data_IF_179391899284
#
_entry.id   IF_179391899284
#
_cell.length_a   1.000
_cell.length_b   1.000
_cell.length_c   1.000
_cell.angle_alpha   90.00
_cell.angle_beta   90.00
_cell.angle_gamma   90.00
#
_symmetry.space_group_name_H-M   'P 1'
#
loop_
_entity.id
_entity.type
_entity.pdbx_description
1 polymer ?
#
# COMPACT_ATOMS: atom_id res chain seq x y z
N UNK A 1 1.60 -55.18 79.00
CA UNK A 1 0.85 -55.04 78.19
C UNK A 1 1.33 -54.51 77.04
N UNK A 2 1.34 -55.76 76.01
CA UNK A 2 1.69 -55.84 74.65
C UNK A 2 1.07 -54.53 73.89
N UNK A 3 2.15 -53.80 72.84
CA UNK A 3 1.21 -53.09 72.06
C UNK A 3 1.73 -53.32 70.56
N UNK A 4 0.63 -52.70 69.46
CA UNK A 4 0.80 -52.55 68.00
C UNK A 4 2.20 -51.77 67.59
N UNK A 5 2.78 -52.55 67.22
CA UNK A 5 4.35 -51.29 66.33
C UNK A 5 3.93 -50.18 66.21
N UNK A 6 3.02 -49.45 65.14
CA UNK A 6 2.50 -48.91 64.37
C UNK A 6 1.82 -48.29 64.81
N UNK A 7 0.76 -48.23 65.66
CA UNK A 7 -0.40 -47.70 66.38
C UNK A 7 -0.50 -47.39 67.85
N UNK A 8 0.54 -48.38 68.43
CA UNK A 8 0.71 -48.29 69.81
C UNK A 8 -0.81 -48.73 70.25
N UNK A 9 -1.78 -49.39 69.81
CA UNK A 9 -2.99 -50.06 70.52
C UNK A 9 -2.46 -50.88 71.70
N UNK A 10 -3.30 -51.07 72.45
CA UNK A 10 -2.57 -52.21 73.44
C UNK A 10 -3.11 -53.57 72.73
N UNK A 11 -3.01 -54.57 73.24
CA UNK A 11 -3.04 -55.95 73.20
C UNK A 11 -3.10 -56.95 74.23
N UNK A 12 -4.42 -57.69 74.53
CA UNK A 12 -4.23 -58.65 75.47
C UNK A 12 -2.35 -59.40 75.76
N UNK A 13 -2.61 -59.37 76.68
CA UNK A 13 -0.99 -60.22 77.39
C UNK A 13 -1.07 -61.93 77.29
N UNK A 14 -0.31 -62.64 77.29
CA UNK A 14 -0.16 -63.55 77.17
C UNK A 14 -0.16 -64.06 78.48
N UNK A 15 0.47 -63.63 79.34
CA UNK A 15 -0.09 -63.74 81.00
C UNK A 15 -1.22 -63.23 82.12
N UNK A 16 -2.00 -62.85 80.93
CA UNK A 16 -3.15 -61.75 81.97
C UNK A 16 -4.24 -63.01 82.52
N UNK A 17 -4.99 -62.82 83.01
CA UNK A 17 -6.24 -63.54 83.56
C UNK A 17 -7.25 -63.29 82.35
N UNK A 18 -7.80 -65.17 82.23
CA UNK A 18 -8.74 -64.86 81.19
C UNK A 18 -10.16 -64.15 81.43
N UNK A 19 -10.42 -64.21 82.68
CA UNK A 19 -11.35 -62.94 82.86
C UNK A 19 -11.53 -61.63 82.62
N UNK A 20 -10.42 -61.40 82.66
CA UNK A 20 -9.94 -59.80 81.94
C UNK A 20 -10.11 -60.06 80.48
N UNK A 21 -9.67 -60.59 79.46
CA UNK A 21 -9.95 -60.89 78.33
C UNK A 21 -10.79 -59.88 77.62
N UNK A 22 -12.37 -60.23 77.53
CA UNK A 22 -13.27 -59.40 77.60
C UNK A 22 -12.79 -57.81 77.49
N UNK A 23 -12.30 -57.08 78.47
CA UNK A 23 -12.17 -56.20 78.92
C UNK A 23 -11.09 -55.60 77.68
N UNK A 24 -10.12 -56.37 77.94
CA UNK A 24 -8.88 -55.92 76.95
C UNK A 24 -8.94 -55.96 75.76
N UNK A 25 -10.04 -56.92 75.20
CA UNK A 25 -10.34 -56.71 73.56
C UNK A 25 -11.32 -55.97 72.99
N UNK A 26 -11.91 -55.47 74.19
CA UNK A 26 -12.61 -54.28 74.28
C UNK A 26 -11.88 -52.70 74.29
N UNK A 27 -11.42 -52.92 75.04
CA UNK A 27 -10.07 -51.40 74.96
C UNK A 27 -9.25 -51.83 73.59
N UNK A 28 -9.06 -52.78 73.17
CA UNK A 28 -8.11 -52.64 71.71
C UNK A 28 -9.30 -52.46 70.53
N UNK A 29 -10.34 -52.85 70.82
CA UNK A 29 -11.04 -52.34 69.81
C UNK A 29 -11.77 -50.70 69.64
N UNK A 30 -11.84 -50.27 71.21
CA UNK A 30 -11.84 -48.70 70.95
C UNK A 30 -10.69 -47.54 70.53
N UNK A 31 -9.24 -48.69 70.74
CA UNK A 31 -8.31 -47.51 70.47
C UNK A 31 -8.56 -47.56 68.47
N UNK A 32 -8.95 -49.37 68.03
CA UNK A 32 -8.83 -48.99 66.75
C UNK A 32 -10.04 -48.21 65.95
N UNK A 33 -11.08 -48.01 66.90
CA UNK A 33 -12.20 -47.20 66.26
C UNK A 33 -12.21 -45.78 66.31
N UNK A 34 -11.03 -45.50 67.57
CA UNK A 34 -10.72 -44.00 67.89
C UNK A 34 -9.79 -43.69 66.74
N UNK A 35 -8.81 -44.44 66.07
CA UNK A 35 -8.18 -44.22 64.92
C UNK A 35 -8.47 -44.11 63.82
N UNK A 36 -9.49 -45.10 63.50
CA UNK A 36 -9.73 -45.02 62.27
C UNK A 36 -11.13 -44.20 61.75
N UNK A 37 -11.46 -43.10 63.42
CA UNK A 37 -12.71 -42.55 62.84
C UNK A 37 -13.13 -40.90 62.12
N UNK A 38 -11.51 -40.70 61.46
CA UNK A 38 -11.58 -39.77 60.40
C UNK A 38 -12.00 -40.19 58.96
N UNK A 39 -11.73 -41.68 59.18
CA UNK A 39 -12.18 -42.18 57.68
C UNK A 39 -13.29 -42.48 57.45
N UNK A 40 -14.15 -42.33 58.66
CA UNK A 40 -15.88 -42.23 57.98
C UNK A 40 -16.50 -41.67 57.04
N UNK A 41 -16.39 -42.26 56.22
CA UNK A 41 -17.05 -42.14 54.75
C UNK A 41 -17.70 -40.62 54.50
N UNK A 42 -16.74 -39.72 53.32
CA UNK A 42 -17.30 -38.64 52.85
C UNK A 42 -18.14 -38.05 52.23
N UNK A 43 -18.61 -37.36 51.52
CA UNK A 43 -19.51 -37.41 50.24
C UNK A 43 -19.39 -37.59 49.13
N UNK A 44 -19.98 -38.39 48.28
CA UNK A 44 -19.30 -38.72 46.54
C UNK A 44 -18.75 -37.41 46.06
N UNK A 45 -17.38 -37.56 45.48
CA UNK A 45 -16.24 -36.26 44.95
C UNK A 45 -15.41 -36.11 45.95
N UNK A 46 -15.34 -36.55 47.29
CA UNK A 46 -14.39 -36.02 48.11
C UNK A 46 -13.60 -36.66 47.98
N UNK A 47 -11.69 -36.04 48.55
CA UNK A 47 -10.69 -37.07 48.29
C UNK A 47 -10.11 -36.85 49.90
N UNK A 48 -9.41 -37.72 50.12
CA UNK A 48 -8.73 -37.80 51.50
C UNK A 48 -7.28 -36.82 51.56
N UNK A 49 -7.61 -35.93 52.79
CA UNK A 49 -6.10 -34.92 52.18
C UNK A 49 -5.77 -35.07 54.04
N UNK A 50 -4.24 -35.33 54.06
CA UNK A 50 -3.58 -35.54 55.39
C UNK A 50 -4.10 -33.91 56.24
N UNK A 51 -4.65 -33.72 57.15
CA UNK A 51 -4.47 -32.76 58.14
C UNK A 51 -3.12 -32.18 58.74
N UNK A 52 -2.40 -32.86 58.89
CA UNK A 52 -0.85 -33.24 59.69
C UNK A 52 -0.41 -34.24 59.16
N UNK A 53 0.77 -33.90 59.82
CA UNK A 53 2.13 -35.33 59.74
C UNK A 53 1.43 -36.94 60.97
N UNK A 54 0.57 -36.68 61.94
CA UNK A 54 0.19 -37.40 62.94
C UNK A 54 -0.67 -38.15 62.45
N UNK A 55 0.02 -39.26 62.27
CA UNK A 55 -0.52 -40.84 62.20
C UNK A 55 -2.46 -40.63 61.86
N UNK A 56 -2.86 -41.41 61.27
CA UNK A 56 -4.70 -41.47 60.85
C UNK A 56 -5.17 -39.84 61.04
N UNK A 57 -4.31 -39.22 60.87
CA UNK A 57 -5.25 -37.52 60.72
C UNK A 57 -5.40 -36.81 59.27
N UNK A 58 -6.44 -37.28 58.71
CA UNK A 58 -7.06 -37.05 57.44
C UNK A 58 -8.69 -35.99 57.72
N UNK A 59 -9.09 -35.46 56.85
CA UNK A 59 -10.22 -34.73 56.54
C UNK A 59 -10.52 -35.15 55.07
N UNK A 60 -11.88 -34.91 54.91
CA UNK A 60 -11.75 -35.04 53.59
C UNK A 60 -12.34 -33.87 52.75
N UNK A 61 -12.00 -33.44 51.75
CA UNK A 61 -11.79 -32.35 51.03
C UNK A 61 -12.43 -32.34 49.83
N UNK A 62 -12.99 -31.19 48.97
CA UNK A 62 -13.76 -31.45 47.79
C UNK A 62 -12.18 -32.06 46.69
N UNK A 63 -12.87 -32.77 45.91
CA UNK A 63 -12.13 -32.83 44.58
C UNK A 63 -12.11 -31.72 44.08
N UNK A 64 -10.40 -31.18 43.41
CA UNK A 64 -10.16 -30.08 42.55
C UNK A 64 -9.58 -28.68 43.69
N UNK A 65 -9.47 -29.25 44.72
CA UNK A 65 -8.52 -27.85 45.61
C UNK A 65 -7.60 -27.14 44.74
N UNK A 66 -7.05 -25.65 44.27
CA UNK A 66 -6.30 -25.07 43.62
C UNK A 66 -6.48 -24.05 43.25
N UNK A 67 -5.75 -22.89 42.57
CA UNK A 67 -5.64 -21.72 42.06
C UNK A 67 -6.06 -22.23 40.72
N UNK A 68 -6.22 -23.17 40.16
CA UNK A 68 -6.63 -23.22 38.45
C UNK A 68 -7.66 -24.90 38.64
N UNK A 69 -8.55 -24.84 38.61
CA UNK A 69 -9.80 -25.98 38.68
C UNK A 69 -10.13 -26.41 37.34
N UNK A 70 -10.15 -25.53 36.87
CA UNK A 70 -10.32 -26.01 35.91
C UNK A 70 -9.64 -25.17 33.83
N UNK A 71 -9.69 -25.84 32.86
CA UNK A 71 -8.81 -24.97 31.96
C UNK A 71 -9.77 -25.27 30.49
N UNK A 72 -10.98 -24.71 30.60
CA UNK A 72 -11.83 -24.69 29.21
C UNK A 72 -11.18 -24.17 28.08
N UNK A 73 -10.82 -24.96 26.78
CA UNK A 73 -10.92 -24.88 25.32
C UNK A 73 -11.81 -23.53 24.69
N UNK A 74 -11.27 -22.66 24.36
CA UNK A 74 -12.19 -21.58 23.40
C UNK A 74 -11.56 -21.22 22.38
N UNK A 75 -12.09 -20.21 21.64
CA UNK A 75 -11.56 -19.27 20.58
C UNK A 75 -9.95 -18.54 20.81
N UNK A 76 -9.08 -19.35 20.03
CA UNK A 76 -7.63 -18.83 20.21
C UNK A 76 -6.85 -19.97 21.01
N UNK A 77 -7.46 -20.67 21.98
CA UNK A 77 -6.65 -21.64 22.69
C UNK A 77 -7.63 -22.99 22.85
N UNK A 78 -6.17 -23.87 22.45
CA UNK A 78 -6.93 -25.71 22.37
C UNK A 78 -5.84 -26.31 23.34
N UNK A 79 -6.63 -27.21 23.87
CA UNK A 79 -6.05 -27.96 25.10
C UNK A 79 -5.64 -29.53 24.66
N UNK A 80 -4.32 -29.82 23.88
CA UNK A 80 -3.86 -31.29 23.27
C UNK A 80 -3.70 -32.29 24.27
N UNK A 81 -4.26 -32.20 25.51
CA UNK A 81 -4.69 -33.36 26.42
C UNK A 81 -5.30 -33.53 27.82
N UNK A 82 -6.71 -33.27 27.54
CA UNK A 82 -7.38 -32.90 28.60
C UNK A 82 -7.90 -34.07 29.55
N UNK A 83 -6.64 -35.42 29.64
CA UNK A 83 -6.91 -36.21 30.55
C UNK A 83 -5.13 -36.88 30.78
N UNK A 84 -3.70 -36.14 30.80
CA UNK A 84 -3.00 -36.11 31.26
C UNK A 84 -2.57 -34.94 32.71
N UNK A 85 -1.97 -35.66 33.30
CA UNK A 85 -1.56 -35.02 34.84
C UNK A 85 -0.91 -33.35 34.32
N UNK A 86 -0.64 -32.96 33.21
CA UNK A 86 -0.32 -31.44 32.75
C UNK A 86 -1.11 -31.39 31.25
N UNK A 87 -2.18 -30.17 31.11
CA UNK A 87 -2.80 -29.91 29.99
C UNK A 87 -1.69 -29.09 29.37
N UNK A 88 -1.57 -29.53 27.91
CA UNK A 88 -0.52 -28.50 26.76
C UNK A 88 -1.94 -27.51 26.62
N UNK A 89 -1.05 -26.13 26.71
CA UNK A 89 -2.10 -25.29 26.50
C UNK A 89 -1.61 -24.33 25.26
N UNK A 90 -2.19 -24.10 24.18
CA UNK A 90 -1.90 -23.45 22.92
C UNK A 90 -2.71 -22.06 22.58
N UNK A 91 -1.91 -21.08 22.44
CA UNK A 91 -2.49 -19.60 21.85
C UNK A 91 -2.64 -19.71 20.30
N UNK A 92 -3.19 -20.20 19.88
CA UNK A 92 -3.54 -19.96 18.56
C UNK A 92 -2.91 -18.53 17.62
N UNK A 93 -3.34 -17.84 18.37
CA UNK A 93 -2.51 -16.41 17.95
C UNK A 93 -1.62 -15.88 17.97
N UNK A 94 -0.59 -16.72 19.04
CA UNK A 94 0.81 -16.54 19.13
C UNK A 94 1.07 -17.55 18.19
N UNK A 95 0.75 -18.11 18.04
CA UNK A 95 1.16 -19.28 16.67
C UNK A 95 0.95 -18.99 15.51
N UNK A 96 0.30 -18.08 14.58
CA UNK A 96 -0.11 -17.03 14.07
C UNK A 96 1.23 -16.11 13.57
N UNK A 97 1.72 -15.86 14.36
CA UNK A 97 3.10 -14.82 14.31
C UNK A 97 4.03 -16.06 14.39
N UNK A 98 4.97 -16.31 13.09
CA UNK A 98 5.90 -17.17 13.42
C UNK A 98 7.22 -16.34 12.50
N UNK A 99 6.98 -15.40 11.60
CA UNK A 99 8.04 -14.32 11.63
C UNK A 99 7.94 -12.73 11.70
N UNK A 100 9.05 -12.28 11.27
CA UNK A 100 9.08 -10.78 11.81
C UNK A 100 7.79 -10.17 10.39
N UNK A 101 7.43 -9.16 10.97
CA UNK A 101 6.73 -8.53 10.48
C UNK A 101 5.57 -9.32 9.50
N UNK A 102 5.04 -10.35 10.52
CA UNK A 102 3.62 -10.88 10.08
C UNK A 102 2.37 -9.86 10.43
N UNK A 103 1.74 -10.08 9.94
CA UNK A 103 -0.47 -9.42 10.33
C UNK A 103 -0.84 -10.29 10.32
N UNK A 104 -1.68 -10.03 10.91
CA UNK A 104 -2.83 -10.80 11.47
C UNK A 104 -3.91 -10.15 11.36
N UNK A 105 -4.43 -10.22 10.30
CA UNK A 105 -6.02 -10.12 9.60
C UNK A 105 -6.67 -10.96 9.80
N UNK A 106 -8.05 -10.27 10.16
CA UNK A 106 -9.33 -10.96 10.86
C UNK A 106 -9.90 -11.10 9.45
N UNK A 107 -10.51 -12.49 9.31
CA UNK A 107 -10.96 -13.19 7.88
C UNK A 107 -12.48 -13.16 8.01
N UNK A 108 -13.21 -13.32 9.00
CA UNK A 108 -14.42 -13.47 9.43
C UNK A 108 -15.04 -13.03 10.67
N UNK A 109 -15.92 -13.97 11.52
CA UNK A 109 -16.06 -13.71 12.51
C UNK A 109 -15.42 -14.90 13.67
N UNK A 110 -14.55 -14.56 14.54
CA UNK A 110 -13.28 -15.76 15.13
C UNK A 110 -12.64 -16.06 14.31
N UNK A 111 -12.13 -15.91 13.71
CA UNK A 111 -11.15 -16.32 12.29
C UNK A 111 -10.13 -15.24 12.14
N UNK A 112 -8.64 -15.78 12.04
CA UNK A 112 -7.99 -14.97 11.18
C UNK A 112 -7.05 -15.77 10.48
N UNK A 113 -6.29 -14.86 9.94
CA UNK A 113 -5.29 -15.86 8.85
C UNK A 113 -3.63 -14.57 9.15
N UNK A 114 -3.19 -15.45 8.53
CA UNK A 114 -1.34 -14.49 8.92
C UNK A 114 -1.37 -14.04 7.32
N UNK A 115 -1.02 -12.68 7.10
CA UNK A 115 -0.03 -12.15 6.22
C UNK A 115 0.91 -12.27 6.36
N UNK A 116 2.16 -12.55 5.74
CA UNK A 116 3.42 -12.47 5.95
C UNK A 116 3.77 -11.38 5.33
N UNK A 117 4.77 -10.49 5.74
CA UNK A 117 5.60 -9.04 5.58
C UNK A 117 5.55 -9.37 3.78
N UNK A 118 5.54 -8.10 3.29
CA UNK A 118 5.99 -7.39 1.69
C UNK A 118 7.44 -8.04 1.69
N UNK A 119 7.58 -7.53 0.07
CA UNK A 119 8.81 -7.15 0.00
C UNK A 119 9.40 -5.69 0.10
N UNK A 120 10.32 -5.06 0.08
CA UNK A 120 10.58 -4.01 0.16
C UNK A 120 10.25 -2.91 -1.07
N UNK A 121 9.46 -1.89 -0.93
CA UNK A 121 8.86 -1.10 -1.34
C UNK A 121 7.04 -1.15 -1.97
N UNK A 122 6.93 -2.40 -0.92
CA UNK A 122 5.52 -2.68 -1.33
C UNK A 122 4.50 -1.78 -0.15
N UNK A 123 3.89 -1.72 -0.30
CA UNK A 123 2.51 -0.90 0.40
C UNK A 123 1.41 -2.12 0.48
N UNK A 124 0.83 -2.02 1.81
CA UNK A 124 0.33 -3.01 2.42
C UNK A 124 -1.42 -2.03 1.60
N UNK A 125 -2.63 -2.94 0.56
CA UNK A 125 -3.57 -2.59 0.06
C UNK A 125 -4.98 -3.32 0.34
N UNK A 126 -6.29 -3.42 0.86
CA UNK A 126 -6.94 -3.67 0.41
C UNK A 126 -7.32 -4.56 -0.66
N UNK A 127 -7.90 -5.67 -0.16
CA UNK A 127 -8.36 -6.76 -1.43
C UNK A 127 -9.29 -7.81 -1.29
N UNK A 128 -10.23 -6.95 -0.96
CA UNK A 128 -11.70 -8.17 -1.28
C UNK A 128 -11.92 -9.50 -1.63
N UNK A 129 -10.80 -9.60 -2.52
CA UNK A 129 -10.75 -11.07 -3.49
C UNK A 129 -9.90 -11.90 -2.17
N UNK A 130 -9.06 -11.27 -1.57
CA UNK A 130 -7.98 -12.13 -0.88
C UNK A 130 -8.62 -12.74 0.23
N UNK A 131 -8.26 -13.95 0.66
CA UNK A 131 -8.50 -14.44 2.21
C UNK A 131 -8.38 -13.20 3.56
N UNK A 132 -7.55 -12.61 3.65
CA UNK A 132 -7.23 -11.65 4.62
C UNK A 132 -7.91 -10.26 4.05
N UNK A 133 -8.36 -10.00 3.02
CA UNK A 133 -8.66 -8.85 2.37
C UNK A 133 -8.05 -7.86 2.72
N UNK A 134 -6.51 -8.43 2.89
CA UNK A 134 -5.27 -7.69 2.48
C UNK A 134 -4.48 -8.51 1.56
N UNK A 135 -3.30 -7.35 0.68
CA UNK A 135 -2.54 -7.77 -0.01
C UNK A 135 -1.23 -6.52 0.00
N UNK A 136 0.30 -7.25 -0.45
CA UNK A 136 0.91 -6.29 -0.21
C UNK A 136 1.10 -5.65 -2.00
N UNK A 137 1.00 -4.69 -2.63
CA UNK A 137 1.05 -3.99 -3.94
C UNK A 137 2.21 -3.40 -3.86
N UNK A 138 2.89 -3.40 -4.80
CA UNK A 138 3.88 -2.58 -5.30
C UNK A 138 3.65 -0.83 -5.69
N UNK A 139 4.64 0.01 -5.27
CA UNK A 139 4.56 1.53 -4.98
C UNK A 139 4.77 1.55 -6.96
N UNK A 140 4.15 1.77 -7.81
CA UNK A 140 4.60 2.39 -9.01
C UNK A 140 5.31 3.73 -9.01
N UNK A 141 5.97 3.82 -8.76
CA UNK A 141 6.48 5.62 -9.56
C UNK A 141 6.26 5.46 -11.04
N UNK A 142 5.35 6.23 -11.48
CA UNK A 142 5.24 6.56 -12.81
C UNK A 142 5.93 7.57 -13.21
N UNK A 143 7.08 7.86 -13.83
CA UNK A 143 8.30 8.61 -14.51
C UNK A 143 7.94 9.13 -15.46
N UNK A 144 7.56 10.05 -16.22
CA UNK A 144 6.88 10.51 -17.10
C UNK A 144 8.16 10.18 -17.89
N UNK A 145 7.26 9.10 -18.72
CA UNK A 145 7.81 8.48 -20.10
C UNK A 145 7.51 9.30 -21.46
N UNK A 146 8.03 9.63 -22.07
CA UNK A 146 7.53 10.25 -23.75
C UNK A 146 7.55 9.33 -24.50
N UNK A 147 6.56 8.96 -25.41
CA UNK A 147 6.71 7.69 -26.80
C UNK A 147 6.05 8.85 -28.09
N UNK A 148 6.76 8.41 -28.75
CA UNK A 148 6.73 9.34 -29.90
C UNK A 148 4.97 8.90 -30.89
N UNK A 149 4.41 9.92 -30.89
CA UNK A 149 2.79 9.44 -31.62
C UNK A 149 2.69 9.20 -32.51
N UNK A 150 3.96 10.09 -33.85
CA UNK A 150 3.61 10.22 -34.80
C UNK A 150 5.49 9.42 -35.58
N UNK A 151 4.80 8.36 -35.96
CA UNK A 151 6.26 7.73 -36.49
C UNK A 151 6.59 8.12 -37.38
N UNK A 152 7.95 8.26 -37.52
CA UNK A 152 9.02 9.12 -38.61
C UNK A 152 8.57 10.58 -38.57
N UNK A 153 7.94 11.38 -37.56
CA UNK A 153 7.31 12.72 -37.95
C UNK A 153 7.11 13.37 -38.99
N UNK A 154 5.81 14.05 -38.66
CA UNK A 154 5.09 14.53 -39.93
C UNK A 154 5.90 15.87 -40.63
N UNK A 155 6.35 15.38 -41.97
CA UNK A 155 6.78 16.25 -42.79
C UNK A 155 6.25 17.93 -42.85
N UNK A 156 6.88 18.96 -43.49
CA UNK A 156 6.41 20.38 -43.34
C UNK A 156 7.06 20.52 -44.83
N UNK A 157 6.68 20.37 -45.85
CA UNK A 157 7.39 20.58 -47.30
C UNK A 157 6.54 21.05 -48.29
N UNK A 158 4.85 21.06 -47.87
CA UNK A 158 3.90 21.76 -48.66
C UNK A 158 3.06 22.30 -47.47
N UNK A 159 1.84 23.45 -47.96
CA UNK A 159 0.71 23.24 -47.73
C UNK A 159 1.08 24.46 -46.78
N UNK A 160 0.13 25.56 -46.40
CA UNK A 160 -0.05 26.80 -45.24
C UNK A 160 -0.46 26.18 -43.90
N UNK A 161 -0.87 24.98 -43.88
CA UNK A 161 -1.43 24.32 -42.70
C UNK A 161 -1.00 22.68 -42.31
N UNK A 162 -0.35 22.62 -41.43
CA UNK A 162 -0.22 20.96 -41.62
C UNK A 162 -0.46 20.31 -39.59
N UNK A 163 -1.56 19.35 -40.08
CA UNK A 163 -2.13 18.95 -38.68
C UNK A 163 -1.32 17.44 -38.33
N UNK A 164 -1.34 17.52 -37.33
CA UNK A 164 -1.18 16.03 -36.29
C UNK A 164 -2.38 15.66 -35.38
N UNK A 165 -2.58 14.53 -35.81
CA UNK A 165 -4.10 14.41 -34.69
C UNK A 165 -3.86 12.86 -34.12
N UNK A 166 -4.80 12.43 -33.24
CA UNK A 166 -4.55 11.32 -32.81
C UNK A 166 -3.52 11.37 -31.61
N UNK A 167 -3.70 12.66 -31.11
CA UNK A 167 -3.07 12.96 -29.72
C UNK A 167 -3.17 12.73 -28.43
N UNK A 168 -4.99 12.17 -28.22
CA UNK A 168 -5.70 11.85 -27.28
C UNK A 168 -5.14 11.00 -26.27
N UNK A 169 -5.44 11.08 -24.72
CA UNK A 169 -5.04 10.00 -23.98
C UNK A 169 -3.88 10.01 -23.32
N UNK A 170 -2.69 11.21 -23.68
CA UNK A 170 -1.97 11.49 -23.02
C UNK A 170 -2.10 12.93 -22.07
N UNK A 171 -1.40 13.12 -20.91
CA UNK A 171 -1.83 14.45 -20.04
C UNK A 171 -0.39 15.33 -20.52
N UNK A 172 0.75 14.73 -20.97
CA UNK A 172 1.47 16.05 -21.41
C UNK A 172 1.84 15.01 -22.55
N UNK A 173 1.96 16.19 -23.43
CA UNK A 173 2.39 16.25 -24.76
C UNK A 173 3.82 17.26 -25.09
N UNK A 174 4.65 16.41 -26.15
CA UNK A 174 5.97 17.15 -26.30
C UNK A 174 6.06 17.56 -27.90
N UNK A 175 6.00 18.44 -28.36
CA UNK A 175 6.38 18.85 -29.73
C UNK A 175 7.48 19.51 -29.81
N UNK A 176 8.36 18.51 -31.13
CA UNK A 176 9.66 19.00 -31.59
C UNK A 176 9.79 19.49 -32.99
N UNK A 177 9.74 20.64 -33.01
CA UNK A 177 9.68 21.06 -34.83
C UNK A 177 11.52 21.33 -34.70
N UNK A 178 12.02 20.10 -36.08
CA UNK A 178 12.93 20.25 -36.63
C UNK A 178 13.17 21.02 -38.03
N UNK A 179 14.42 21.92 -38.29
CA UNK A 179 14.02 22.55 -39.35
C UNK A 179 13.24 23.07 -40.09
N UNK A 180 12.26 23.17 -40.14
CA UNK A 180 10.63 24.05 -40.45
C UNK A 180 10.95 24.58 -41.31
N UNK A 181 10.73 25.49 -41.99
CA UNK A 181 10.94 26.85 -42.80
C UNK A 181 9.67 27.19 -43.62
N UNK A 182 9.91 28.18 -44.70
CA UNK A 182 8.79 28.81 -45.51
C UNK A 182 9.22 29.03 -46.51
N UNK A 183 8.56 28.45 -47.78
CA UNK A 183 9.25 29.97 -48.75
C UNK A 183 8.94 31.40 -49.26
N UNK A 184 8.76 32.05 -47.66
CA UNK A 184 8.88 33.66 -47.69
C UNK A 184 9.39 33.94 -46.46
N UNK A 185 10.32 34.90 -46.40
CA UNK A 185 11.12 35.53 -45.18
C UNK A 185 10.41 36.12 -44.57
N UNK A 186 10.22 36.68 -43.25
CA UNK A 186 9.38 37.00 -42.43
C UNK A 186 7.92 36.63 -41.88
N UNK A 187 8.07 35.51 -42.65
CA UNK A 187 6.46 34.84 -42.36
C UNK A 187 6.22 34.21 -41.22
N UNK A 188 5.08 34.52 -40.18
CA UNK A 188 4.98 34.21 -39.03
C UNK A 188 4.31 32.54 -38.94
N UNK A 189 4.91 31.70 -38.18
CA UNK A 189 4.29 30.47 -38.00
C UNK A 189 3.73 30.50 -36.67
N UNK A 190 2.32 29.42 -36.65
CA UNK A 190 1.30 29.61 -35.44
C UNK A 190 1.12 28.01 -35.43
N UNK A 191 0.71 27.97 -33.95
CA UNK A 191 0.28 26.43 -33.47
C UNK A 191 -1.25 26.73 -32.95
N UNK A 192 -2.14 25.84 -33.52
CA UNK A 192 -3.69 26.15 -33.37
C UNK A 192 -4.18 24.44 -32.67
N UNK A 193 -4.55 24.31 -31.13
CA UNK A 193 -5.12 23.19 -30.49
C UNK A 193 -6.55 22.89 -31.61
N UNK A 194 -6.46 21.48 -31.47
CA UNK A 194 -8.16 21.22 -31.78
C UNK A 194 -9.06 22.12 -33.04
N UNK A 195 -7.64 22.87 -33.74
CA UNK A 195 -8.56 23.60 -35.11
C UNK A 195 -9.16 24.69 -34.33
N UNK A 196 -9.16 25.14 -33.00
CA UNK A 196 -10.11 25.95 -32.44
C UNK A 196 -9.41 27.36 -32.71
N UNK A 197 -10.11 27.97 -33.39
CA UNK A 197 -9.79 28.94 -34.03
C UNK A 197 -10.55 30.36 -33.42
N UNK A 198 -10.92 30.31 -31.65
CA UNK A 198 -11.74 30.98 -31.30
C UNK A 198 -10.56 31.94 -29.98
N UNK A 199 -10.74 32.94 -29.74
CA UNK A 199 -9.98 33.82 -28.32
C UNK A 199 -9.90 32.95 -27.47
N UNK A 200 -8.84 31.74 -27.45
CA UNK A 200 -8.41 30.78 -26.47
C UNK A 200 -7.33 30.40 -25.98
N UNK A 201 -6.09 31.63 -26.59
CA UNK A 201 -5.01 31.52 -26.36
C UNK A 201 -4.60 32.49 -25.52
N UNK A 202 -3.69 32.76 -24.60
CA UNK A 202 -3.02 33.91 -23.94
C UNK A 202 -1.22 33.37 -24.13
N UNK A 203 -0.41 34.33 -24.19
CA UNK A 203 0.99 33.84 -24.02
C UNK A 203 1.80 34.98 -23.73
N UNK A 204 2.97 34.99 -22.82
CA UNK A 204 3.89 36.26 -22.64
C UNK A 204 5.03 35.49 -22.43
N UNK A 205 5.84 36.34 -22.74
CA UNK A 205 7.62 35.92 -23.21
C UNK A 205 8.28 36.92 -23.40
N UNK A 206 9.84 36.37 -24.35
CA UNK A 206 10.35 37.44 -24.40
C UNK A 206 10.86 37.04 -25.86
N UNK A 207 11.05 37.63 -26.64
CA UNK A 207 12.05 37.66 -28.31
C UNK A 207 12.64 38.54 -28.43
N UNK A 208 13.99 37.99 -28.84
CA UNK A 208 15.13 38.01 -29.31
C UNK A 208 15.56 37.64 -30.77
N UNK A 209 15.24 39.43 -31.50
CA UNK A 209 15.74 39.56 -32.95
C UNK A 209 17.30 39.30 -33.17
N UNK A 210 17.51 38.00 -34.08
CA UNK A 210 18.89 37.94 -34.53
C UNK A 210 19.33 39.32 -35.66
N UNK A 211 19.73 40.15 -34.91
CA UNK A 211 20.33 41.47 -36.21
C UNK A 211 21.75 41.40 -35.97
N UNK A 212 22.32 42.85 -36.73
CA UNK A 212 23.43 43.23 -35.90
C UNK A 212 23.86 44.10 -34.65
N UNK A 213 22.27 44.31 -34.84
CA UNK A 213 22.36 44.56 -33.09
C UNK A 213 21.26 43.98 -32.53
N UNK A 214 21.28 43.11 -31.87
CA UNK A 214 20.82 42.57 -30.78
C UNK A 214 19.26 43.43 -30.45
N UNK A 215 17.96 43.08 -30.99
CA UNK A 215 16.95 43.27 -29.97
C UNK A 215 16.24 42.56 -29.31
N UNK A 216 15.41 43.22 -28.58
CA UNK A 216 14.68 42.26 -27.17
C UNK A 216 13.20 42.90 -27.19
N UNK A 217 12.42 42.22 -27.17
CA UNK A 217 10.94 42.50 -26.94
C UNK A 217 10.09 41.80 -25.60
N UNK A 218 9.64 42.33 -24.96
CA UNK A 218 8.28 41.70 -23.51
C UNK A 218 7.23 41.92 -24.76
N UNK A 219 6.41 40.66 -24.58
CA UNK A 219 5.22 40.18 -25.40
C UNK A 219 4.34 39.95 -24.60
N UNK A 220 3.01 40.51 -24.56
CA UNK A 220 1.95 39.61 -23.75
C UNK A 220 0.77 39.57 -24.41
N UNK A 221 -0.22 38.57 -24.34
CA UNK A 221 -1.06 38.43 -25.88
C UNK A 221 -2.15 37.48 -25.04
N UNK A 222 -3.51 38.64 -24.88
CA UNK A 222 -4.58 37.83 -24.28
C UNK A 222 -5.85 37.94 -25.35
N UNK A 223 -6.53 36.27 -24.74
CA UNK A 223 -7.56 36.49 -26.19
C UNK A 223 -7.54 36.16 -27.14
N UNK A 224 -6.22 35.78 -28.21
CA UNK A 224 -5.95 35.05 -29.37
C UNK A 224 -6.61 33.95 -30.25
N UNK A 225 -6.55 33.83 -31.12
CA UNK A 225 -6.51 32.31 -31.80
C UNK A 225 -5.57 31.00 -31.86
N UNK A 226 -4.31 30.75 -31.86
CA UNK A 226 -2.99 30.66 -32.04
C UNK A 226 -2.15 30.95 -31.31
N UNK A 227 -0.90 29.92 -30.90
CA UNK A 227 0.19 30.33 -30.15
C UNK A 227 1.16 30.67 -31.10
N UNK A 228 1.68 32.00 -30.93
CA UNK A 228 2.76 32.04 -31.86
C UNK A 228 4.07 31.88 -31.77
N UNK A 229 4.60 30.67 -32.53
CA UNK A 229 5.66 29.94 -32.04
C UNK A 229 7.25 30.21 -32.31
N UNK A 230 6.80 30.94 -33.89
CA UNK A 230 8.34 31.29 -34.93
C UNK A 230 8.21 32.17 -36.40
N UNK A 231 8.88 32.48 -36.54
CA UNK A 231 9.05 34.05 -37.70
C UNK A 231 10.48 33.30 -38.68
N UNK A 232 10.32 33.38 -40.26
CA UNK A 232 10.52 33.65 -40.73
C UNK A 232 11.98 34.55 -41.13
N UNK A 233 13.46 33.85 -40.43
CA UNK A 233 14.48 34.42 -41.02
C UNK A 233 13.96 35.75 -42.22
N UNK A 234 14.81 36.65 -42.20
CA UNK A 234 15.27 37.81 -43.42
C UNK A 234 15.41 37.11 -44.99
N UNK A 235 15.57 35.85 -44.85
CA UNK A 235 15.48 34.89 -46.18
C UNK A 235 14.90 33.70 -45.66
N UNK A 236 14.20 33.50 -46.98
CA UNK A 236 13.19 32.45 -47.65
C UNK A 236 14.20 31.23 -46.81
N UNK A 237 13.49 29.91 -46.47
CA UNK A 237 13.93 28.34 -46.21
C UNK A 237 14.90 28.62 -45.08
N UNK A 238 15.03 29.76 -44.38
CA UNK A 238 16.03 29.68 -43.25
C UNK A 238 15.59 29.13 -42.12
N UNK A 239 15.82 27.61 -42.11
CA UNK A 239 15.75 26.40 -40.64
C UNK A 239 15.42 27.14 -39.23
N UNK A 240 14.57 26.98 -38.74
CA UNK A 240 13.82 26.71 -37.74
C UNK A 240 13.54 25.66 -36.78
N UNK A 241 14.19 25.70 -35.30
CA UNK A 241 14.26 24.52 -34.41
C UNK A 241 13.67 24.83 -33.33
N UNK A 242 12.90 24.22 -32.36
CA UNK A 242 12.11 24.21 -31.28
C UNK A 242 10.83 23.58 -30.45
N UNK A 243 11.00 23.71 -29.54
CA UNK A 243 9.89 22.60 -29.19
C UNK A 243 8.40 23.38 -27.94
N UNK A 244 7.60 23.02 -27.61
CA UNK A 244 6.62 22.73 -26.84
C UNK A 244 6.45 21.56 -25.83
N UNK A 245 5.97 22.43 -24.92
CA UNK A 245 4.89 21.44 -23.99
C UNK A 245 3.65 21.83 -23.31
N UNK A 246 2.94 20.50 -23.44
CA UNK A 246 1.64 20.63 -23.18
C UNK A 246 1.50 19.95 -21.84
N UNK A 247 0.67 20.39 -20.86
CA UNK A 247 0.52 19.91 -19.75
C UNK A 247 -0.93 19.93 -19.59
N UNK A 248 -1.62 18.67 -18.63
CA UNK A 248 -3.11 18.55 -18.89
C UNK A 248 -4.15 18.38 -20.24
N UNK A 249 -3.14 17.61 -21.45
CA UNK A 249 -3.62 17.51 -22.74
C UNK A 249 -4.72 16.61 -22.25
N UNK A 250 -4.89 15.32 -21.67
CA UNK A 250 -5.92 14.46 -21.45
C UNK A 250 -7.17 15.00 -20.32
N UNK A 251 -7.05 16.16 -19.82
CA UNK A 251 -8.30 16.86 -18.89
C UNK A 251 -8.62 17.51 -20.09
N UNK A 252 -10.09 17.91 -19.02
CA UNK A 252 -11.22 19.29 -19.53
C UNK A 252 -10.97 20.74 -19.02
N UNK A 253 -9.83 20.46 -18.02
CA UNK A 253 -9.34 21.89 -17.75
C UNK A 253 -8.72 22.72 -18.70
N UNK A 254 -7.84 23.74 -18.20
CA UNK A 254 -7.24 24.76 -19.23
C UNK A 254 -5.66 23.95 -19.39
N UNK A 255 -5.05 24.18 -20.75
CA UNK A 255 -3.86 23.42 -20.79
C UNK A 255 -2.70 24.55 -20.75
N UNK A 256 -1.78 24.14 -19.94
CA UNK A 256 -0.49 24.66 -19.87
C UNK A 256 0.23 25.21 -20.96
N UNK A 257 1.22 25.88 -21.76
CA UNK A 257 1.56 25.73 -22.70
C UNK A 257 2.98 26.73 -22.62
N UNK A 258 4.40 25.68 -22.76
CA UNK A 258 5.62 26.41 -23.13
C UNK A 258 6.00 26.10 -24.37
N UNK A 259 7.14 26.89 -24.68
CA UNK A 259 7.12 27.01 -26.15
C UNK A 259 8.72 27.93 -26.32
N UNK A 260 9.44 26.89 -27.32
CA UNK A 260 10.78 27.85 -27.45
C UNK A 260 11.12 27.41 -28.60
N UNK A 261 12.08 28.63 -30.06
CA UNK A 261 12.07 28.27 -30.78
C UNK A 261 13.65 29.20 -31.73
N UNK A 262 14.27 29.21 -32.20
CA UNK A 262 14.88 29.64 -32.75
C UNK A 262 15.42 29.90 -34.32
N UNK A 263 15.33 30.72 -34.99
CA UNK A 263 15.79 30.79 -36.63
C UNK A 263 17.32 30.70 -37.01
N UNK A 264 17.90 30.46 -37.73
CA UNK A 264 19.64 30.04 -37.70
C UNK A 264 19.73 31.33 -38.05
N UNK A 265 19.06 32.11 -39.19
CA UNK A 265 18.97 33.43 -40.23
C UNK A 265 19.17 34.45 -39.70
N UNK A 266 19.83 35.45 -40.10
CA UNK A 266 19.47 37.06 -39.94
C UNK A 266 17.91 37.28 -39.75
N UNK A 267 17.70 38.31 -39.05
CA UNK A 267 16.20 38.66 -38.52
C UNK A 267 15.43 37.38 -37.66
N UNK A 268 15.59 36.44 -37.82
CA UNK A 268 15.32 34.98 -37.61
C UNK A 268 15.13 35.34 -35.35
N UNK A 269 13.72 35.26 -35.04
CA UNK A 269 13.44 35.25 -33.48
C UNK A 269 13.87 34.10 -32.71
N UNK A 270 14.57 34.53 -31.67
CA UNK A 270 14.50 33.54 -30.44
C UNK A 270 13.21 33.74 -29.76
N UNK A 271 12.66 32.76 -29.48
CA UNK A 271 11.59 32.87 -28.31
C UNK A 271 11.52 31.93 -27.10
N UNK A 272 11.06 32.14 -26.08
CA UNK A 272 10.83 31.51 -25.01
C UNK A 272 9.71 32.30 -24.39
N UNK A 273 8.39 31.50 -24.65
CA UNK A 273 6.86 31.81 -24.12
C UNK A 273 6.36 31.01 -23.21
N UNK A 274 5.42 31.37 -22.25
CA UNK A 274 4.31 30.58 -21.69
C UNK A 274 2.91 31.17 -21.84
N UNK A 275 2.23 30.36 -21.67
CA UNK A 275 0.57 30.22 -22.05
C UNK A 275 0.03 29.21 -21.66
N UNK A 276 -1.31 30.15 -21.80
CA UNK A 276 -2.33 28.83 -21.86
C UNK A 276 -3.63 28.66 -22.82
N UNK A 277 -3.80 27.51 -23.06
CA UNK A 277 -5.04 27.32 -24.06
C UNK A 277 -6.04 27.39 -23.07
N UNK A 278 -7.67 27.95 -22.98
CA UNK A 278 -8.58 27.78 -22.08
C UNK A 278 -9.59 26.88 -22.81
N UNK A 279 -9.62 25.88 -24.16
CA UNK A 279 -10.27 25.22 -24.60
C UNK A 279 -10.71 23.74 -23.59
N UNK A 280 -11.97 23.11 -23.56
CA UNK A 280 -12.63 22.63 -22.36
C UNK A 280 -12.60 20.76 -23.08
N UNK A 281 -11.81 20.94 -24.14
CA UNK A 281 -11.46 19.77 -24.59
C UNK A 281 -10.51 18.76 -24.65
N UNK A 282 -10.47 17.56 -24.48
CA UNK A 282 -9.14 17.00 -24.75
C UNK A 282 -8.04 17.38 -26.27
N UNK A 283 -6.76 17.88 -25.79
CA UNK A 283 -6.25 17.74 -26.95
C UNK A 283 -6.12 16.59 -28.03
N UNK A 284 -6.87 16.60 -29.18
CA UNK A 284 -6.57 15.72 -29.83
C UNK A 284 -5.99 15.87 -31.51
N UNK A 285 -5.65 17.18 -31.96
CA UNK A 285 -4.90 17.43 -32.77
C UNK A 285 -4.09 18.61 -32.14
N UNK A 286 -3.13 18.63 -33.15
CA UNK A 286 -2.63 20.64 -33.55
C UNK A 286 -2.07 20.50 -34.93
N UNK A 287 -2.20 21.77 -35.19
CA UNK A 287 -2.07 22.14 -36.66
C UNK A 287 -0.89 23.26 -36.24
N UNK A 288 -0.11 23.20 -37.05
CA UNK A 288 0.89 24.45 -37.47
C UNK A 288 0.95 24.98 -38.60
N UNK A 289 0.56 26.36 -38.88
CA UNK A 289 -0.10 27.53 -39.61
C UNK A 289 1.33 28.33 -39.70
N UNK A 290 1.26 29.10 -41.27
CA UNK A 290 2.14 29.90 -41.80
C UNK A 290 0.84 30.60 -42.27
N UNK A 291 1.45 32.04 -43.04
CA UNK A 291 0.48 32.66 -43.76
C UNK A 291 1.01 32.51 -45.37
N UNK A 292 2.35 31.73 -45.61
CA UNK A 292 3.03 30.92 -46.63
C UNK A 292 2.85 29.72 -46.85
N UNK A 293 3.55 29.24 -47.28
CA UNK A 293 4.20 27.60 -47.54
C UNK A 293 4.94 26.89 -46.99
N UNK A 294 5.22 26.21 -46.23
CA UNK A 294 6.02 25.00 -45.74
C UNK A 294 6.66 24.51 -46.81
N UNK A 295 8.33 24.80 -46.61
CA UNK A 295 8.69 23.85 -47.58
C UNK A 295 9.83 23.25 -47.02
N UNK A 296 10.40 23.14 -45.87
CA UNK A 296 11.34 22.25 -45.29
C UNK A 296 10.81 21.92 -43.79
N UNK A 297 11.43 20.58 -42.79
CA UNK A 297 11.41 20.51 -41.52
C UNK A 297 10.44 19.54 -41.56
N UNK A 298 10.86 19.07 -39.96
CA UNK A 298 9.57 17.93 -39.93
C UNK A 298 9.28 17.52 -38.10
N UNK A 299 7.84 17.50 -38.04
CA UNK A 299 7.40 18.06 -36.60
C UNK A 299 7.47 16.79 -35.85
N UNK A 300 8.15 16.23 -34.79
CA UNK A 300 7.44 15.28 -34.07
C UNK A 300 6.71 15.51 -32.42
N UNK A 301 5.79 14.45 -32.37
CA UNK A 301 4.94 14.42 -31.26
C UNK A 301 5.07 13.59 -29.62
N UNK A 302 5.01 13.49 -28.64
CA UNK A 302 5.46 12.43 -27.91
C UNK A 302 4.45 12.87 -26.91
N UNK A 303 3.65 12.29 -26.18
CA UNK A 303 3.05 11.67 -25.41
C UNK A 303 3.14 11.01 -24.16
N UNK A 304 3.30 11.47 -23.21
CA UNK A 304 3.42 10.82 -21.76
C UNK A 304 1.75 11.00 -20.70
N UNK A 305 2.02 10.36 -19.63
CA UNK A 305 0.58 10.21 -18.59
C UNK A 305 1.69 10.02 -16.95
#
# INVERSE_FOLDING_TARGET
MATTTNFGWTTPDDTALVKDGASAIRTLGSSIDTSMAQLKGGTTGQILSKTSNTDMAFTWIANDQGDITEVQAGTGISIASGTGPIPVITNSFATAIDAKGDIVAGTGADTFARLAVGTNGQYLQADSTAATGLKWATVSASAISYSLLNAGGTATTSGSTVTISSLSGYNYLFVYFYGISTNSSGAQMTIRLNSDSTSKYTYAGLDVTKTPTITNAVTAVDGTTQFYFADQDNTAAGLITGWMTIDGANGTGIKKVRYQSAGNGTGGVYRIHDGMYSGTSVISSLSIITPNTFDAGTVYVYGAN
#
